data_IF_377501931723
#
_entry.id   IF_377501931723
#
_cell.length_a   1.000
_cell.length_b   1.000
_cell.length_c   1.000
_cell.angle_alpha   90.00
_cell.angle_beta   90.00
_cell.angle_gamma   90.00
#
_symmetry.space_group_name_H-M   'P 1'
#
loop_
_entity.id
_entity.type
_entity.pdbx_description
1 polymer ?
#
# COMPACT_ATOMS: atom_id res chain seq x y z
N UNK A 1 27.15 -5.11 3.66
CA UNK A 1 25.88 -4.98 3.06
C UNK A 1 25.40 -3.72 2.71
N UNK A 2 25.57 -3.41 1.41
CA UNK A 2 25.45 -1.43 1.64
C UNK A 2 24.24 -1.18 1.70
N UNK A 3 24.46 -0.03 2.22
CA UNK A 3 23.31 0.70 2.49
C UNK A 3 22.36 0.94 0.91
N UNK A 4 21.19 0.18 1.17
CA UNK A 4 20.27 0.13 -0.19
C UNK A 4 19.64 1.79 0.01
N UNK A 5 20.17 2.95 -1.32
CA UNK A 5 19.64 3.69 -0.98
C UNK A 5 18.39 4.26 -0.56
N UNK A 6 17.49 4.44 0.55
CA UNK A 6 15.90 4.59 0.43
C UNK A 6 15.38 4.60 -0.75
N UNK A 7 15.73 5.85 -1.97
CA UNK A 7 15.28 5.94 -2.89
C UNK A 7 15.43 5.23 -3.95
N UNK A 8 16.26 3.99 -3.92
CA UNK A 8 16.16 2.57 -4.72
C UNK A 8 15.40 1.81 -3.72
N UNK A 9 15.30 1.72 -2.63
CA UNK A 9 13.84 1.01 -2.15
C UNK A 9 12.43 1.37 -2.48
N UNK A 10 12.40 2.62 -2.39
CA UNK A 10 10.76 3.57 -2.89
C UNK A 10 10.61 2.79 -4.45
N UNK A 11 11.54 3.09 -5.00
CA UNK A 11 11.67 3.03 -6.86
C UNK A 11 11.00 1.39 -6.92
N UNK A 12 11.89 0.50 -5.79
CA UNK A 12 11.18 -0.90 -6.47
C UNK A 12 9.93 -1.23 -5.68
N UNK A 13 9.69 -0.93 -4.66
CA UNK A 13 8.26 -0.29 -4.22
C UNK A 13 7.24 -0.10 -5.22
N UNK A 14 7.38 1.00 -5.53
CA UNK A 14 6.80 1.99 -6.66
C UNK A 14 6.63 0.89 -8.12
N UNK A 15 7.46 0.23 -8.37
CA UNK A 15 7.73 -0.55 -9.31
C UNK A 15 6.50 -1.60 -9.51
N UNK A 16 6.55 -2.34 -7.96
CA UNK A 16 5.90 -3.53 -7.68
C UNK A 16 4.17 -2.96 -7.54
N UNK A 17 4.61 -2.17 -7.13
CA UNK A 17 2.69 -1.16 -6.81
C UNK A 17 2.24 -1.26 -8.50
N UNK A 18 2.85 -0.40 -9.53
CA UNK A 18 2.78 -0.38 -10.84
C UNK A 18 2.29 -1.55 -11.45
N UNK A 19 3.41 -2.59 -11.24
CA UNK A 19 2.84 -3.80 -11.75
C UNK A 19 1.47 -4.42 -11.55
N UNK A 20 1.37 -4.70 -9.97
CA UNK A 20 0.36 -4.91 -9.18
C UNK A 20 -1.03 -3.97 -9.54
N UNK A 21 -0.87 -2.91 -10.11
CA UNK A 21 -1.59 -1.97 -10.48
C UNK A 21 -2.62 -2.37 -12.03
N UNK A 22 -1.28 -3.00 -12.54
CA UNK A 22 -1.91 -3.48 -14.30
C UNK A 22 -2.62 -4.21 -13.87
N UNK A 23 -1.83 -5.40 -13.55
CA UNK A 23 -2.59 -6.89 -13.25
C UNK A 23 -3.51 -7.08 -12.89
N UNK A 24 -4.06 -7.09 -11.28
CA UNK A 24 -5.12 -7.01 -10.68
C UNK A 24 -5.99 -5.99 -10.96
N UNK A 25 -7.34 -6.42 -10.82
CA UNK A 25 -8.14 -5.79 -11.19
C UNK A 25 -8.75 -5.24 -9.22
N UNK A 26 -8.68 -6.14 -8.63
CA UNK A 26 -8.74 -6.06 -6.60
C UNK A 26 -8.06 -4.71 -6.44
N UNK A 27 -6.91 -5.44 -6.88
CA UNK A 27 -5.53 -4.07 -6.30
C UNK A 27 -5.82 -2.98 -6.34
N UNK A 28 -6.10 -3.07 -7.99
CA UNK A 28 -6.78 -1.20 -8.14
C UNK A 28 -7.66 -0.23 -7.63
N UNK A 29 -9.07 -1.04 -6.94
CA UNK A 29 -9.90 -0.57 -5.99
C UNK A 29 -8.66 -0.52 -4.74
N UNK A 30 -8.73 -1.03 -3.97
CA UNK A 30 -7.39 -1.32 -2.87
C UNK A 30 -6.62 0.02 -2.67
N UNK A 31 -6.03 0.40 -3.81
CA UNK A 31 -4.77 1.46 -4.31
C UNK A 31 -5.66 2.51 -4.44
N UNK A 32 -6.69 2.57 -5.12
CA UNK A 32 -7.70 4.33 -5.17
C UNK A 32 -8.63 4.55 -3.51
N UNK A 33 -9.07 3.21 -3.14
CA UNK A 33 -9.30 3.55 -1.65
C UNK A 33 -7.94 3.61 -0.26
N UNK A 34 -6.93 3.30 -0.59
CA UNK A 34 -5.85 4.00 -0.20
C UNK A 34 -4.95 5.31 -0.18
N UNK A 35 -5.24 5.57 -1.31
CA UNK A 35 -5.16 6.98 -1.85
C UNK A 35 -6.17 7.66 -1.28
N UNK A 36 -7.49 7.91 -1.49
CA UNK A 36 -8.65 8.21 -0.71
C UNK A 36 -8.51 8.26 0.48
N UNK A 37 -7.67 7.31 1.02
CA UNK A 37 -7.68 8.01 2.57
C UNK A 37 -6.29 8.62 3.52
N UNK A 38 -5.49 8.18 2.51
CA UNK A 38 -4.31 9.09 2.29
C UNK A 38 -4.45 10.76 2.55
N UNK A 39 -5.29 11.02 1.49
CA UNK A 39 -6.11 12.45 1.22
C UNK A 39 -6.77 12.70 2.56
N UNK A 40 -8.04 12.20 2.69
CA UNK A 40 -8.52 12.37 4.04
C UNK A 40 -7.62 12.60 5.24
N UNK A 41 -6.94 11.47 5.70
CA UNK A 41 -5.85 12.03 6.75
C UNK A 41 -5.18 12.52 6.81
N UNK A 42 -4.56 13.56 5.71
CA UNK A 42 -4.23 14.82 5.16
C UNK A 42 -4.50 15.60 5.64
N UNK A 43 -5.71 15.56 5.13
CA UNK A 43 -6.92 16.82 5.10
C UNK A 43 -7.70 16.81 6.53
N UNK A 44 -7.65 15.64 7.50
CA UNK A 44 -8.67 16.24 8.47
C UNK A 44 -7.11 16.07 9.69
N UNK A 45 -6.24 16.04 9.44
CA UNK A 45 -4.79 16.51 10.26
C UNK A 45 -4.50 15.28 11.08
N UNK A 46 -4.54 13.62 10.98
CA UNK A 46 -4.43 12.84 11.66
C UNK A 46 -2.74 12.73 12.53
N UNK A 47 -3.19 12.28 13.69
CA UNK A 47 -1.82 12.69 14.41
C UNK A 47 -0.73 11.42 14.01
N UNK A 48 0.37 11.20 14.55
CA UNK A 48 1.55 10.29 14.19
C UNK A 48 0.76 9.16 14.69
N UNK A 49 -0.34 8.91 15.59
CA UNK A 49 -0.22 7.54 15.82
C UNK A 49 -1.55 6.72 14.88
N UNK A 50 -2.56 8.28 14.93
CA UNK A 50 -2.94 7.72 13.90
C UNK A 50 -2.95 7.37 12.36
N UNK A 51 -1.80 7.99 11.53
CA UNK A 51 -1.10 7.12 10.76
C UNK A 51 -0.53 5.95 11.05
N UNK A 52 0.19 5.67 12.14
CA UNK A 52 0.45 3.87 12.05
C UNK A 52 -0.18 3.45 12.18
N UNK A 53 -1.96 3.67 12.63
CA UNK A 53 -2.82 2.98 12.62
C UNK A 53 -3.35 2.50 11.28
N UNK A 54 -3.86 3.46 10.55
CA UNK A 54 -3.89 3.56 8.98
C UNK A 54 -2.70 2.87 8.09
N UNK A 55 -1.40 2.83 8.21
CA UNK A 55 -0.54 2.35 7.43
C UNK A 55 -0.24 0.59 8.32
N UNK A 56 -1.08 0.38 9.38
CA UNK A 56 -1.09 -0.70 9.08
C UNK A 56 -2.23 -1.24 9.01
N UNK A 57 -3.46 -0.71 8.84
CA UNK A 57 -4.69 -1.41 8.37
C UNK A 57 -4.43 -1.62 6.69
N UNK A 58 -3.69 -0.34 6.00
CA UNK A 58 -3.13 -0.67 4.66
C UNK A 58 -2.61 -2.08 4.54
N UNK A 59 -1.77 -1.74 5.03
CA UNK A 59 -0.73 -3.35 5.07
C UNK A 59 -1.85 -4.40 4.85
N UNK A 60 -2.17 -4.45 6.20
CA UNK A 60 -3.37 -5.95 6.30
C UNK A 60 -3.74 -6.22 5.44
N UNK A 61 -5.05 -4.87 5.18
CA UNK A 61 -5.90 -5.32 3.77
C UNK A 61 -4.47 -5.97 2.54
N UNK A 62 -3.45 -4.83 2.07
CA UNK A 62 -2.72 -5.92 0.86
C UNK A 62 -2.68 -6.97 1.62
N UNK A 63 -2.02 -7.86 2.69
CA UNK A 63 -1.82 -8.57 2.63
C UNK A 63 -2.71 -10.07 2.87
N UNK A 64 -3.78 -9.76 3.72
CA UNK A 64 -5.29 -10.70 3.32
C UNK A 64 -5.31 -10.52 1.97
N UNK A 65 -5.09 -9.58 0.90
CA UNK A 65 -5.44 -9.70 -0.66
C UNK A 65 -4.55 -10.85 -1.77
N UNK A 66 -3.13 -10.76 -0.75
CA UNK A 66 -2.50 -11.75 -1.45
C UNK A 66 -2.66 -12.91 -0.85
N UNK A 67 -2.93 -12.94 0.19
CA UNK A 67 -3.84 -14.50 0.86
C UNK A 67 -4.76 -14.94 -0.09
N UNK A 68 -6.02 -14.04 -0.30
CA UNK A 68 -6.93 -14.14 -1.35
C UNK A 68 -6.51 -15.22 -2.62
N UNK A 69 -5.73 -13.94 -3.54
CA UNK A 69 -4.94 -14.93 -4.64
C UNK A 69 -4.32 -15.97 -4.44
N UNK A 70 -3.69 -16.47 -2.99
CA UNK A 70 -2.92 -17.58 -3.20
C UNK A 70 -3.77 -18.66 -3.12
N UNK A 71 -5.47 -18.13 -1.73
CA UNK A 71 -6.10 -19.12 -1.89
C UNK A 71 -7.30 -19.07 -3.25
N UNK A 72 -7.28 -18.66 -3.94
CA UNK A 72 -7.86 -18.38 -5.36
C UNK A 72 -7.21 -19.40 -6.47
N UNK A 73 -5.99 -19.18 -6.90
CA UNK A 73 -4.72 -19.51 -7.32
C UNK A 73 -4.26 -21.63 -6.95
#
# INVERSE_FOLDING_TARGET
MRSRNLVESFRFAFAGLWYALRTQRNTRIHLTIAAGAIALGLWLGLTTTQWAVLALTIGFVLVSEMLNTVAET
#
